data_IF_786567484009
#
_entry.id   IF_786567484009
#
_cell.length_a   1.000
_cell.length_b   1.000
_cell.length_c   1.000
_cell.angle_alpha   90.00
_cell.angle_beta   90.00
_cell.angle_gamma   90.00
#
_symmetry.space_group_name_H-M   'P 1'
#
loop_
_entity.id
_entity.type
_entity.pdbx_description
1 polymer ?
#
# COMPACT_ATOMS: atom_id res chain seq x y z
N UNK A 1 -1.24 22.63 2.41
CA UNK A 1 -1.86 22.05 2.06
C UNK A 1 -1.49 21.13 0.98
N UNK A 2 -1.24 20.19 0.98
CA UNK A 2 -1.06 19.21 -0.88
C UNK A 2 -2.58 19.56 -1.41
N UNK A 3 -2.59 19.98 -2.56
CA UNK A 3 -3.56 19.95 -3.40
C UNK A 3 -4.03 19.04 -3.94
N UNK A 4 -5.31 18.03 -3.23
CA UNK A 4 -5.73 17.14 -4.48
C UNK A 4 -5.76 17.10 -5.58
N UNK A 5 -5.16 16.14 -6.54
CA UNK A 5 -5.19 16.00 -8.07
C UNK A 5 -6.94 15.70 -7.97
N UNK A 6 -7.13 16.33 -8.97
CA UNK A 6 -8.59 16.00 -9.13
C UNK A 6 -8.70 14.64 -10.24
N UNK A 7 -9.87 14.12 -10.02
CA UNK A 7 -10.04 12.88 -10.89
C UNK A 7 -9.77 12.69 -11.75
N UNK A 8 -9.07 11.52 -12.77
CA UNK A 8 -8.93 11.97 -13.85
C UNK A 8 -10.78 11.96 -14.89
N UNK A 9 -10.73 12.96 -16.11
CA UNK A 9 -11.92 12.77 -16.74
C UNK A 9 -12.39 12.07 -17.10
N UNK A 10 -11.31 10.77 -17.88
CA UNK A 10 -11.30 9.93 -19.00
C UNK A 10 -11.78 8.63 -17.71
N UNK A 11 -12.43 8.86 -16.15
CA UNK A 11 -12.79 7.36 -15.60
C UNK A 11 -11.45 7.65 -15.08
N UNK A 12 -11.71 5.97 -14.62
CA UNK A 12 -10.39 5.16 -13.78
C UNK A 12 -10.32 3.58 -13.44
N UNK A 13 -9.67 3.10 -13.22
CA UNK A 13 -9.60 1.78 -13.61
C UNK A 13 -10.04 1.44 -11.89
N UNK A 14 -11.21 0.09 -11.98
CA UNK A 14 -11.59 -0.44 -10.54
C UNK A 14 -11.15 -2.12 -11.07
N UNK A 15 -10.92 -3.17 -9.93
CA UNK A 15 -10.40 -3.96 -9.66
C UNK A 15 -11.67 -4.57 -10.33
N UNK A 16 -11.60 -5.72 -11.46
CA UNK A 16 -12.31 -6.61 -11.85
C UNK A 16 -13.27 -7.76 -10.68
N UNK A 17 -14.34 -8.11 -11.19
CA UNK A 17 -15.11 -8.68 -10.27
C UNK A 17 -14.81 -9.95 -9.63
N UNK A 18 -14.05 -10.67 -10.69
CA UNK A 18 -13.72 -12.24 -10.44
C UNK A 18 -12.04 -12.21 -9.10
N UNK A 19 -11.68 -11.00 -9.28
CA UNK A 19 -10.63 -10.70 -8.27
C UNK A 19 -11.49 -10.35 -6.83
N UNK A 20 -12.70 -8.83 -7.10
CA UNK A 20 -13.03 -8.58 -6.07
C UNK A 20 -14.22 -9.52 -5.40
N UNK A 21 -15.00 -10.04 -5.74
CA UNK A 21 -16.42 -10.92 -5.01
C UNK A 21 -15.57 -12.09 -4.06
N UNK A 22 -14.27 -12.69 -4.35
CA UNK A 22 -13.58 -13.90 -3.53
C UNK A 22 -13.26 -13.00 -2.33
N UNK A 23 -13.26 -12.01 -2.22
CA UNK A 23 -12.69 -11.17 -1.20
C UNK A 23 -13.43 -10.64 -0.56
N UNK A 24 -14.72 -9.80 -1.03
CA UNK A 24 -15.89 -9.59 -0.76
C UNK A 24 -16.45 -10.90 0.33
N UNK A 25 -16.65 -12.14 -0.12
CA UNK A 25 -17.05 -12.90 0.55
C UNK A 25 -16.04 -13.54 1.90
N UNK A 26 -14.73 -13.15 1.77
CA UNK A 26 -14.27 -13.44 3.03
C UNK A 26 -14.54 -11.95 3.62
N UNK A 27 -14.12 -11.06 3.40
CA UNK A 27 -13.99 -9.59 4.78
C UNK A 27 -14.86 -9.17 4.87
N UNK A 28 -15.94 -9.40 3.80
CA UNK A 28 -17.49 -9.04 3.78
C UNK A 28 -17.42 -7.32 4.30
N UNK A 29 -16.98 -7.01 2.84
CA UNK A 29 -16.70 -5.12 2.60
C UNK A 29 -18.08 -4.42 2.93
N UNK A 30 -18.12 -3.88 4.02
CA UNK A 30 -19.27 -2.72 4.71
C UNK A 30 -19.05 -1.11 3.97
N UNK A 31 -17.48 -1.00 3.02
CA UNK A 31 -17.08 0.40 2.86
C UNK A 31 -15.80 0.77 2.18
N UNK A 32 -16.26 1.04 1.29
CA UNK A 32 -15.67 1.86 0.38
C UNK A 32 -14.85 3.30 0.16
N UNK A 33 -13.37 3.27 1.11
CA UNK A 33 -12.74 4.84 1.11
C UNK A 33 -12.60 5.51 -0.27
N UNK A 34 -12.46 4.88 -1.36
CA UNK A 34 -12.29 5.29 -2.70
C UNK A 34 -13.80 4.46 -3.69
N UNK A 35 -14.97 5.54 -3.25
CA UNK A 35 -15.63 4.75 -4.02
C UNK A 35 -15.82 5.14 -5.46
N UNK A 36 -16.55 4.72 -6.30
CA UNK A 36 -17.08 5.01 -7.40
C UNK A 36 -18.63 4.97 -7.62
N UNK A 37 -19.48 5.93 -8.12
CA UNK A 37 -18.91 7.67 -8.49
C UNK A 37 -18.37 7.90 -7.01
N UNK A 38 -17.07 9.09 -7.00
CA UNK A 38 -17.08 10.07 -6.12
C UNK A 38 -17.92 10.85 -5.88
N UNK A 39 -18.58 10.77 -4.15
CA UNK A 39 -19.48 12.31 -4.01
C UNK A 39 -18.67 13.02 -3.63
N UNK A 40 -19.02 14.72 -4.60
CA UNK A 40 -18.52 15.78 -4.63
C UNK A 40 -18.32 16.04 -3.30
N UNK A 41 -16.69 17.18 -2.84
CA UNK A 41 -16.45 17.47 -1.95
C UNK A 41 -15.85 16.06 -0.80
N UNK A 42 -16.25 15.07 -0.93
CA UNK A 42 -15.90 13.87 -0.61
C UNK A 42 -14.30 13.04 -0.19
N UNK A 43 -13.79 13.65 1.15
CA UNK A 43 -12.58 13.02 1.42
C UNK A 43 -12.37 12.04 2.49
N UNK A 44 -13.02 10.57 2.31
CA UNK A 44 -12.78 9.78 2.99
C UNK A 44 -11.36 9.80 4.46
N UNK A 45 -10.29 10.26 3.76
CA UNK A 45 -9.53 10.36 4.81
C UNK A 45 -9.71 11.08 6.08
N UNK A 46 -10.82 12.02 6.28
CA UNK A 46 -11.36 13.03 6.96
C UNK A 46 -11.86 12.36 7.48
N UNK A 47 -12.62 11.39 7.33
CA UNK A 47 -14.17 10.46 7.96
C UNK A 47 -13.48 9.17 8.85
N UNK A 48 -14.52 8.51 9.76
CA UNK A 48 -14.46 6.75 9.97
C UNK A 48 -14.90 6.14 8.98
N UNK A 49 -13.88 5.04 9.16
CA UNK A 49 -14.93 3.88 8.19
C UNK A 49 -15.05 3.19 8.81
N UNK A 50 -15.74 2.30 7.92
CA UNK A 50 -17.02 1.16 7.71
C UNK A 50 -15.62 0.05 9.11
N UNK A 51 -16.94 -1.07 9.15
CA UNK A 51 -15.81 -2.24 10.08
C UNK A 51 -15.22 -3.02 9.37
N UNK A 52 -14.95 -3.51 7.89
CA UNK A 52 -14.15 -3.49 6.98
C UNK A 52 -14.56 -2.64 5.68
N UNK A 53 -13.14 -2.75 5.45
CA UNK A 53 -13.02 -1.78 4.12
C UNK A 53 -12.11 -2.24 2.64
N UNK A 54 -12.30 -2.09 2.11
CA UNK A 54 -11.90 -2.14 0.34
C UNK A 54 -11.34 -0.80 -0.20
N UNK A 55 -10.20 -0.76 0.07
CA UNK A 55 -9.23 0.36 -0.51
C UNK A 55 -8.47 -0.10 -1.98
N UNK A 56 -8.74 0.95 -2.94
CA UNK A 56 -8.69 0.62 -4.06
C UNK A 56 -7.84 2.17 -4.70
N UNK A 57 -7.14 3.23 -3.89
CA UNK A 57 -6.98 4.36 -4.21
C UNK A 57 -6.18 4.68 -5.19
N UNK A 58 -6.55 5.96 -5.34
CA UNK A 58 -5.94 7.16 -6.61
C UNK A 58 -4.44 6.94 -6.71
N UNK A 59 -3.80 6.01 -7.09
CA UNK A 59 -2.25 5.75 -7.17
C UNK A 59 -1.43 7.32 -7.46
N UNK A 60 -1.65 7.95 -8.09
CA UNK A 60 -1.40 9.03 -8.79
C UNK A 60 -1.50 9.99 -7.37
N UNK A 61 -2.10 9.89 -6.82
CA UNK A 61 -2.31 11.39 -5.34
C UNK A 61 -1.70 10.88 -4.37
N UNK A 62 -1.09 9.94 -4.15
CA UNK A 62 0.44 9.66 -2.75
C UNK A 62 -1.00 8.17 -2.37
N UNK A 63 -0.21 7.53 -2.22
CA UNK A 63 -0.45 6.32 -1.67
C UNK A 63 -0.41 6.23 0.05
N UNK A 64 1.14 6.68 0.39
CA UNK A 64 1.22 6.62 1.41
C UNK A 64 0.20 7.65 2.45
N UNK A 65 -0.70 8.51 2.14
CA UNK A 65 -1.51 8.92 2.98
C UNK A 65 -2.87 7.88 3.15
N UNK A 66 -3.24 7.25 2.10
CA UNK A 66 -3.82 6.12 2.45
C UNK A 66 -3.42 4.93 3.53
N UNK A 67 -2.47 4.56 3.01
CA UNK A 67 -1.87 3.36 3.99
C UNK A 67 -1.79 3.94 5.37
N UNK A 68 -1.33 5.24 5.83
CA UNK A 68 -1.55 5.49 7.23
C UNK A 68 -3.16 5.89 7.78
N UNK A 69 -4.18 5.97 6.77
CA UNK A 69 -5.32 6.28 7.09
C UNK A 69 -5.71 5.08 7.89
N UNK A 70 -5.48 4.03 6.61
CA UNK A 70 -5.49 2.49 6.88
C UNK A 70 -4.90 1.38 8.02
N UNK A 71 -3.59 2.04 8.48
CA UNK A 71 -3.55 2.06 9.40
C UNK A 71 -4.28 2.33 10.65
N UNK A 72 -4.36 3.63 10.86
CA UNK A 72 -4.90 4.25 11.94
C UNK A 72 -6.45 3.89 12.40
N UNK A 73 -7.64 3.38 11.16
CA UNK A 73 -8.64 2.65 11.13
C UNK A 73 -8.04 1.07 11.95
N UNK A 74 -7.52 0.59 11.33
CA UNK A 74 -6.87 -0.92 11.87
C UNK A 74 -7.19 -0.57 13.25
N UNK A 75 -5.89 -0.17 13.73
CA UNK A 75 -5.59 0.24 14.98
C UNK A 75 -7.22 0.11 16.19
N UNK A 76 -7.89 0.89 15.56
CA UNK A 76 -9.57 0.99 15.75
C UNK A 76 -10.78 -0.48 15.32
N UNK A 77 -9.71 -1.50 15.50
CA UNK A 77 -10.23 -2.92 15.22
C UNK A 77 -11.22 -2.96 13.94
N UNK A 78 -10.92 -2.23 12.72
CA UNK A 78 -11.34 -2.50 11.70
C UNK A 78 -10.58 -3.55 10.33
N UNK A 79 -11.26 -4.30 10.27
CA UNK A 79 -10.46 -4.31 8.32
C UNK A 79 -10.16 -3.74 7.36
N UNK A 80 -9.21 -3.51 7.06
CA UNK A 80 -8.68 -2.76 5.83
C UNK A 80 -7.97 -3.64 4.35
N UNK A 81 -8.48 -3.55 3.37
CA UNK A 81 -8.02 -4.32 2.54
C UNK A 81 -7.78 -3.49 1.33
N UNK A 82 -6.17 -3.66 1.45
CA UNK A 82 -5.46 -2.51 0.50
C UNK A 82 -5.43 -3.10 -0.88
N UNK A 83 -5.51 -2.60 -2.31
CA UNK A 83 -4.54 -3.02 -3.23
C UNK A 83 -3.81 -2.06 -3.88
N UNK A 84 -2.07 -2.02 -3.84
CA UNK A 84 -1.12 -1.61 -4.13
C UNK A 84 -0.17 -1.75 -5.14
N UNK A 85 0.15 -1.04 -6.31
CA UNK A 85 1.17 -1.36 -6.92
C UNK A 85 2.54 -1.75 -6.38
N UNK A 86 3.46 -2.27 -6.64
CA UNK A 86 4.94 -2.91 -6.61
C UNK A 86 5.44 -2.86 -7.23
N UNK A 87 6.60 -2.76 -7.16
CA UNK A 87 7.63 -2.92 -8.83
C UNK A 87 7.75 -4.78 -8.76
N UNK A 88 7.84 -4.96 -9.89
CA UNK A 88 7.96 -6.52 -10.05
C UNK A 88 9.46 -7.49 -9.62
N UNK A 89 10.31 -6.74 -9.08
CA UNK A 89 11.59 -7.63 -8.82
C UNK A 89 10.78 -7.50 -7.16
N UNK A 90 10.28 -7.42 -6.22
CA UNK A 90 9.46 -7.06 -4.65
C UNK A 90 8.80 -8.20 -5.37
N UNK A 91 7.80 -8.75 -6.33
CA UNK A 91 6.80 -9.91 -6.07
C UNK A 91 8.06 -11.16 -6.44
N UNK A 92 8.77 -10.91 -6.90
CA UNK A 92 9.74 -12.39 -7.46
C UNK A 92 10.55 -12.70 -5.99
N UNK A 93 10.58 -11.87 -5.40
CA UNK A 93 11.68 -12.16 -4.12
C UNK A 93 10.32 -12.57 -3.09
N UNK A 94 9.63 -12.06 -3.17
CA UNK A 94 8.48 -12.50 -2.02
C UNK A 94 7.92 -14.11 -2.57
N UNK A 95 7.85 -14.10 -3.77
CA UNK A 95 7.63 -15.78 -4.64
C UNK A 95 8.73 -16.61 -4.69
N UNK A 96 9.58 -16.03 -4.41
CA UNK A 96 11.27 -16.48 -4.32
C UNK A 96 11.17 -17.34 -2.29
N UNK A 97 10.37 -16.81 -1.98
CA UNK A 97 10.57 -16.70 -0.61
C UNK A 97 11.68 -15.92 0.47
N UNK A 98 11.77 -14.54 -0.09
CA UNK A 98 12.89 -14.19 0.32
C UNK A 98 12.29 -13.64 1.79
N UNK A 99 12.63 -13.91 3.05
CA UNK A 99 12.87 -13.10 4.37
C UNK A 99 12.31 -11.36 3.78
N UNK A 100 11.45 -10.79 4.50
CA UNK A 100 11.66 -9.28 4.26
C UNK A 100 11.88 -8.56 6.01
N UNK A 101 12.61 -7.49 5.99
CA UNK A 101 13.48 -6.96 7.25
C UNK A 101 13.26 -5.28 6.81
N UNK A 102 12.36 -4.45 7.28
CA UNK A 102 12.85 -2.95 7.08
C UNK A 102 14.00 -2.59 8.40
N UNK A 103 14.79 -2.25 7.48
CA UNK A 103 16.00 -1.30 7.79
C UNK A 103 15.57 0.23 8.40
N UNK A 104 14.71 1.19 7.90
CA UNK A 104 14.23 2.04 8.34
C UNK A 104 15.23 3.07 7.91
N UNK A 105 15.64 4.26 7.83
CA UNK A 105 16.42 5.07 7.34
C UNK A 105 17.98 4.54 8.38
N UNK A 106 18.38 4.85 7.09
CA UNK A 106 20.12 4.93 7.35
C UNK A 106 20.81 5.47 6.62
N UNK A 107 22.26 5.26 6.65
CA UNK A 107 23.14 6.16 5.96
C UNK A 107 23.96 5.16 5.14
N UNK A 108 24.14 5.90 4.10
CA UNK A 108 25.50 5.02 2.75
C UNK A 108 26.61 5.30 3.31
N UNK A 109 27.60 4.70 2.97
CA UNK A 109 29.06 5.34 3.23
C UNK A 109 29.78 5.52 1.09
N UNK A 110 30.40 6.11 1.31
CA UNK A 110 30.50 6.63 0.17
C UNK A 110 32.84 5.74 0.21
N UNK A 111 32.44 4.95 -1.23
CA UNK A 111 33.85 4.44 -0.79
C UNK A 111 35.00 4.62 -1.20
N UNK A 112 35.13 5.71 -1.39
CA UNK A 112 36.47 6.76 -1.82
C UNK A 112 36.89 7.33 -0.13
N UNK A 113 35.70 8.33 0.38
CA UNK A 113 36.35 8.73 1.70
C UNK A 113 36.12 8.92 2.77
N UNK A 114 34.78 7.42 2.54
CA UNK A 114 34.46 6.84 3.97
C UNK A 114 33.00 7.80 4.55
N UNK A 115 32.80 9.37 3.71
CA UNK A 115 31.86 9.78 4.41
C UNK A 115 30.47 9.23 3.88
N UNK A 116 29.56 9.74 4.59
CA UNK A 116 27.93 9.12 5.10
C UNK A 116 26.66 9.72 4.69
N UNK A 117 25.94 9.53 3.71
CA UNK A 117 25.16 10.25 3.19
C UNK A 117 23.66 9.32 3.71
N UNK A 118 22.62 10.44 3.92
CA UNK A 118 21.34 9.80 4.71
C UNK A 118 20.67 9.09 3.48
N UNK A 119 19.95 7.41 3.66
CA UNK A 119 19.38 7.20 2.32
C UNK A 119 18.06 8.42 2.09
N UNK A 120 17.79 8.57 0.76
CA UNK A 120 16.61 9.49 0.72
C UNK A 120 15.01 8.65 0.71
N UNK A 121 15.10 7.61 1.05
CA UNK A 121 13.81 6.61 0.99
C UNK A 121 14.69 5.36 2.19
N UNK A 122 13.94 4.93 3.64
CA UNK A 122 14.16 3.42 3.90
C UNK A 122 14.24 2.85 3.47
N UNK A 123 14.79 1.43 3.51
CA UNK A 123 15.44 0.64 2.98
C UNK A 123 14.59 -0.88 3.66
N UNK A 124 13.95 -1.60 2.93
CA UNK A 124 14.27 -3.25 3.18
C UNK A 124 14.95 -4.45 2.91
N UNK A 125 15.33 -4.90 3.53
CA UNK A 125 16.54 -6.29 2.98
C UNK A 125 15.99 -7.27 2.64
N UNK A 126 15.78 -7.88 1.51
CA UNK A 126 15.32 -8.81 1.29
C UNK A 126 16.24 -10.29 0.68
N UNK A 127 16.05 -11.25 1.90
CA UNK A 127 17.10 -12.24 2.10
C UNK A 127 16.33 -13.67 1.92
N UNK A 128 17.39 -14.06 0.41
CA UNK A 128 17.27 -15.24 0.63
C UNK A 128 18.56 -16.08 0.75
N UNK A 129 18.25 -16.90 1.93
CA UNK A 129 18.78 -17.85 3.01
C UNK A 129 19.67 -19.25 2.02
N UNK A 130 20.44 -19.59 2.46
CA UNK A 130 21.63 -20.91 1.89
C UNK A 130 20.62 -22.09 2.51
N UNK A 131 19.35 -22.82 1.88
CA UNK A 131 18.65 -24.05 2.49
C UNK A 131 17.68 -23.96 1.33
N UNK A 132 17.65 -25.31 0.90
CA UNK A 132 16.38 -25.60 0.29
C UNK A 132 14.96 -25.54 1.20
N UNK A 133 14.43 -24.52 0.81
CA UNK A 133 12.92 -24.36 1.40
C UNK A 133 12.20 -25.94 1.29
N UNK A 134 12.04 -26.36 2.72
CA UNK A 134 11.38 -28.10 2.55
C UNK A 134 9.92 -27.02 2.10
N UNK A 135 9.04 -27.50 1.30
CA UNK A 135 7.77 -27.58 1.41
C UNK A 135 7.22 -28.12 1.89
#
# INVERSE_FOLDING_TARGET
MVKEKDRPKEGYWLIPPEIYDPLNKEFKFDYDPCPNPKPEGFDSKLVEWGNSNWINPPFWAGITAWVRKAILEHEKGKTCVLILPLDNWVRLLIEAGAEIRSLGSHDWVHTKDGSRRKAPRPSFLFILKNGKRKK
#
